data_IF_468694526975
#
_entry.id   IF_468694526975
#
_cell.length_a   1.000
_cell.length_b   1.000
_cell.length_c   1.000
_cell.angle_alpha   90.00
_cell.angle_beta   90.00
_cell.angle_gamma   90.00
#
_symmetry.space_group_name_H-M   'P 1'
#
loop_
_entity.id
_entity.type
_entity.pdbx_description
1 polymer ?
#
# COMPACT_ATOMS: atom_id res chain seq x y z
N UNK A 1 22.31 17.80 7.05
CA UNK A 1 22.67 16.96 7.26
C UNK A 1 20.91 16.21 7.80
N UNK A 2 20.99 15.89 9.16
CA UNK A 2 19.47 15.32 9.13
C UNK A 2 18.26 14.75 8.80
N UNK A 3 18.40 16.37 8.43
CA UNK A 3 16.73 16.58 7.59
C UNK A 3 16.88 15.79 5.96
N UNK A 4 17.82 16.19 5.61
CA UNK A 4 18.04 15.36 4.33
C UNK A 4 17.97 14.13 4.04
N UNK A 5 18.68 13.66 5.04
CA UNK A 5 18.46 11.95 5.71
C UNK A 5 17.00 11.49 5.90
N UNK A 6 16.37 12.37 6.38
CA UNK A 6 15.26 11.71 6.89
C UNK A 6 14.05 12.32 5.58
N UNK A 7 14.44 12.77 4.74
CA UNK A 7 13.72 12.84 3.34
C UNK A 7 13.85 11.63 2.69
N UNK A 8 15.35 11.83 2.13
CA UNK A 8 15.80 10.06 1.38
C UNK A 8 15.24 8.89 2.14
N UNK A 9 15.15 9.42 3.67
CA UNK A 9 14.73 7.64 3.98
C UNK A 9 13.27 7.00 4.13
N UNK A 10 12.76 8.53 4.10
CA UNK A 10 10.90 8.26 4.03
C UNK A 10 10.96 8.02 2.18
N UNK A 11 11.29 8.81 1.32
CA UNK A 11 11.09 8.56 -0.07
C UNK A 11 11.48 7.09 -0.12
N UNK A 12 12.60 6.88 0.19
CA UNK A 12 13.15 5.00 -0.28
C UNK A 12 12.20 3.97 0.58
N UNK A 13 11.52 4.32 1.59
CA UNK A 13 10.56 3.72 2.18
C UNK A 13 8.69 3.73 1.44
N UNK A 14 8.77 5.07 0.89
CA UNK A 14 7.27 5.14 0.43
C UNK A 14 7.49 4.65 -1.14
N UNK A 15 8.96 4.29 -1.30
CA UNK A 15 9.24 3.50 -2.52
C UNK A 15 9.37 2.01 -2.69
N UNK A 16 9.72 1.54 -1.51
CA UNK A 16 9.84 0.44 -1.18
C UNK A 16 8.49 -0.36 -0.94
N UNK A 17 7.52 0.66 -0.27
CA UNK A 17 5.95 0.10 -0.17
C UNK A 17 5.24 -0.19 -0.93
N UNK A 18 5.89 1.28 -2.19
CA UNK A 18 4.73 1.27 -3.58
C UNK A 18 5.09 -0.02 -4.42
N UNK A 19 6.60 -0.41 -4.40
CA UNK A 19 6.90 -1.50 -4.99
C UNK A 19 6.60 -2.83 -4.58
N UNK A 20 5.87 -3.12 -3.32
CA UNK A 20 5.62 -4.22 -2.88
C UNK A 20 4.35 -4.10 -3.76
N UNK A 21 3.37 -3.58 -3.18
CA UNK A 21 2.37 -3.02 -4.35
C UNK A 21 2.19 -3.21 -5.44
N UNK A 22 3.84 -2.74 -6.34
CA UNK A 22 3.91 -2.92 -7.57
C UNK A 22 3.64 -4.55 -8.11
N UNK A 23 4.36 -5.74 -7.15
CA UNK A 23 4.73 -6.61 -7.40
C UNK A 23 2.67 -7.58 -7.33
N UNK A 24 2.26 -6.84 -6.59
CA UNK A 24 0.82 -7.83 -6.18
C UNK A 24 -0.18 -7.33 -7.46
N UNK A 25 0.35 -5.91 -8.13
CA UNK A 25 -0.56 -5.65 -9.07
C UNK A 25 0.06 -6.08 -10.67
N UNK A 26 1.05 -6.17 -10.49
CA UNK A 26 2.15 -6.80 -11.73
C UNK A 26 2.10 -8.15 -12.03
N UNK A 27 2.20 -8.72 -10.67
CA UNK A 27 2.06 -10.43 -11.30
C UNK A 27 1.62 -11.66 -10.01
N UNK A 28 1.71 -11.40 -8.86
CA UNK A 28 0.89 -11.55 -7.73
C UNK A 28 -0.90 -11.91 -7.96
N UNK A 29 -1.57 -10.97 -8.01
CA UNK A 29 -2.76 -11.04 -8.03
C UNK A 29 -3.18 -11.81 -9.51
N UNK A 30 -2.63 -11.76 -10.85
CA UNK A 30 -2.43 -12.49 -11.91
C UNK A 30 -2.09 -14.02 -11.75
N UNK A 31 -0.94 -14.08 -11.06
CA UNK A 31 -1.03 -15.53 -10.70
C UNK A 31 -1.83 -16.26 -9.39
N UNK A 32 -2.56 -15.81 -8.94
CA UNK A 32 -3.23 -16.08 -8.07
C UNK A 32 -4.87 -16.41 -8.67
N UNK A 33 -4.97 -15.46 -9.74
CA UNK A 33 -5.85 -15.55 -10.49
C UNK A 33 -6.21 -16.79 -11.93
N UNK A 34 -5.06 -17.25 -11.93
CA UNK A 34 -5.01 -18.88 -12.61
C UNK A 34 -5.12 -20.01 -11.67
N UNK A 35 -5.66 -19.97 -10.63
CA UNK A 35 -5.99 -21.04 -9.94
C UNK A 35 -7.40 -21.42 -9.43
N UNK A 36 -7.76 -22.83 -9.43
CA UNK A 36 -9.23 -22.68 -8.97
C UNK A 36 -9.70 -21.30 -7.83
N UNK A 37 -10.21 -21.10 -7.71
CA UNK A 37 -11.48 -19.84 -7.04
C UNK A 37 -10.81 -19.99 -6.19
N UNK A 38 -11.22 -20.99 -5.30
CA UNK A 38 -10.93 -21.58 -4.02
C UNK A 38 -9.56 -21.37 -3.46
N UNK A 39 -8.68 -21.73 -3.92
CA UNK A 39 -7.07 -22.35 -3.84
C UNK A 39 -6.84 -21.01 -3.65
N UNK A 40 -6.90 -19.57 -4.59
CA UNK A 40 -6.39 -18.95 -5.34
C UNK A 40 -7.05 -17.79 -3.30
N UNK A 41 -8.09 -18.00 -3.68
CA UNK A 41 -8.86 -17.47 -2.30
C UNK A 41 -8.33 -17.79 -1.14
N UNK A 42 -7.92 -19.05 -0.86
CA UNK A 42 -6.94 -19.21 0.33
C UNK A 42 -6.13 -18.89 0.35
N UNK A 43 -5.27 -18.86 -0.87
CA UNK A 43 -3.53 -18.45 -0.20
C UNK A 43 -3.43 -17.00 -0.16
N UNK A 44 -4.50 -16.32 -0.65
CA UNK A 44 -4.74 -14.67 -0.18
C UNK A 44 -5.24 -14.67 0.71
N UNK A 45 -5.98 -14.77 1.47
CA UNK A 45 -6.22 -15.04 2.99
C UNK A 45 -4.96 -15.40 3.72
N UNK A 46 -4.30 -16.45 3.37
CA UNK A 46 -3.05 -16.72 4.36
C UNK A 46 -2.24 -15.94 4.27
N UNK A 47 -1.95 -14.73 2.78
CA UNK A 47 -1.28 -13.81 2.73
C UNK A 47 -1.74 -12.43 3.37
N UNK A 48 -2.98 -12.31 3.51
CA UNK A 48 -3.38 -11.15 4.61
C UNK A 48 -2.99 -11.37 5.77
N UNK A 49 -2.66 -12.73 6.24
CA UNK A 49 -2.79 -13.24 8.01
C UNK A 49 -1.10 -12.59 7.96
N UNK A 50 -0.19 -12.86 7.18
CA UNK A 50 0.86 -12.50 7.16
C UNK A 50 1.44 -10.74 7.00
N UNK A 51 0.70 -10.42 5.88
CA UNK A 51 0.97 -8.97 5.57
C UNK A 51 0.66 -7.86 6.61
N UNK A 52 0.32 -7.54 7.63
CA UNK A 52 -0.19 -7.64 9.03
C UNK A 52 0.55 -7.63 9.86
N UNK A 53 2.28 -8.48 9.82
CA UNK A 53 3.09 -8.43 10.51
C UNK A 53 4.29 -7.77 9.93
N UNK A 54 5.36 -7.25 11.14
CA UNK A 54 6.38 -6.90 10.71
C UNK A 54 7.28 -7.66 9.53
N UNK A 55 8.03 -7.38 7.92
CA UNK A 55 8.09 -6.11 8.25
C UNK A 55 7.22 -5.13 7.26
N UNK A 56 6.37 -5.26 6.40
CA UNK A 56 5.78 -4.51 6.39
C UNK A 56 4.62 -3.64 6.85
N UNK A 57 4.14 -4.29 8.05
CA UNK A 57 3.66 -2.84 9.10
C UNK A 57 4.53 -1.66 9.73
N UNK A 58 5.97 -1.95 9.79
CA UNK A 58 7.28 -1.16 10.05
C UNK A 58 7.24 -0.25 8.83
N UNK A 59 7.05 -0.59 8.14
CA UNK A 59 7.31 -0.39 6.40
C UNK A 59 6.60 0.63 6.05
N UNK A 60 4.88 0.52 6.13
CA UNK A 60 3.86 0.86 6.02
C UNK A 60 3.81 2.31 7.13
N UNK A 61 3.90 1.83 8.24
CA UNK A 61 3.04 2.65 9.42
C UNK A 61 4.51 3.99 9.57
N UNK A 62 5.50 3.29 10.07
CA UNK A 62 7.11 3.90 9.65
C UNK A 62 6.89 5.24 8.93
N UNK A 63 6.76 4.91 7.15
CA UNK A 63 6.72 5.76 6.51
C UNK A 63 5.58 6.73 6.69
N UNK A 64 4.73 6.45 7.05
CA UNK A 64 3.05 7.04 7.39
C UNK A 64 3.65 8.41 8.43
N UNK A 65 4.04 7.71 9.43
CA UNK A 65 4.20 8.62 10.31
C UNK A 65 6.01 9.83 9.99
N UNK A 66 6.64 9.49 9.27
CA UNK A 66 7.81 10.45 8.72
C UNK A 66 7.20 11.26 7.80
N UNK A 67 5.77 11.11 7.18
CA UNK A 67 5.56 11.38 6.01
C UNK A 67 4.45 12.92 6.80
N UNK A 68 4.30 12.57 7.82
CA UNK A 68 3.41 13.82 8.60
C UNK A 68 4.73 14.69 9.61
N UNK A 69 5.66 14.19 9.47
CA UNK A 69 6.71 15.14 10.02
C UNK A 69 6.65 16.13 9.03
N UNK A 70 7.10 15.50 7.95
CA UNK A 70 7.86 15.91 6.36
C UNK A 70 6.43 16.94 6.11
N UNK A 71 5.00 16.48 6.31
CA UNK A 71 4.32 17.65 6.06
C UNK A 71 4.27 18.90 6.59
N UNK A 72 4.05 18.35 8.36
CA UNK A 72 4.59 19.60 9.02
C UNK A 72 5.47 20.60 8.54
N UNK A 73 6.21 20.17 8.14
CA UNK A 73 7.70 20.91 8.05
C UNK A 73 7.41 22.04 6.63
N UNK A 74 6.62 20.78 5.41
CA UNK A 74 6.93 21.60 4.46
C UNK A 74 6.00 22.64 4.19
N UNK A 75 4.70 22.75 5.29
CA UNK A 75 3.86 23.81 5.48
C UNK A 75 4.62 24.87 5.73
N UNK A 76 6.01 24.89 7.00
CA UNK A 76 6.31 25.73 7.61
C UNK A 76 7.60 25.91 6.76
N UNK A 77 8.01 25.94 5.75
CA UNK A 77 8.69 26.17 4.61
C UNK A 77 8.24 26.09 3.60
N UNK A 78 6.92 26.90 3.19
CA UNK A 78 6.67 26.92 1.99
C UNK A 78 6.57 25.96 1.33
N UNK A 79 7.43 24.76 1.20
CA UNK A 79 7.59 23.71 0.46
C UNK A 79 6.48 22.31 -0.28
N UNK A 80 6.09 23.10 -0.96
CA UNK A 80 4.93 22.23 -1.99
C UNK A 80 5.10 21.01 -2.14
N UNK A 81 6.62 20.59 -2.82
CA UNK A 81 6.71 19.53 -3.16
C UNK A 81 6.94 18.73 -1.97
N UNK A 82 6.98 18.92 -0.49
CA UNK A 82 7.58 17.91 0.60
C UNK A 82 5.94 17.79 0.92
N UNK A 83 4.77 18.61 1.42
CA UNK A 83 3.80 18.81 1.19
C UNK A 83 3.01 17.60 0.36
N UNK A 84 2.94 17.67 -1.43
CA UNK A 84 1.99 16.95 -2.26
C UNK A 84 3.19 15.62 -2.07
N UNK A 85 4.12 15.07 -1.63
CA UNK A 85 4.49 14.39 -1.52
C UNK A 85 4.03 13.35 -0.53
N UNK A 86 4.13 13.79 0.81
CA UNK A 86 3.36 12.77 2.20
C UNK A 86 2.01 13.13 1.62
N UNK A 87 1.47 13.68 1.75
CA UNK A 87 -0.70 13.91 1.34
C UNK A 87 -0.55 12.57 0.51
N UNK A 88 0.50 12.24 -0.75
CA UNK A 88 0.21 11.34 -1.45
C UNK A 88 0.47 10.26 -1.15
N UNK A 89 1.53 10.19 -0.26
CA UNK A 89 1.65 8.58 0.31
C UNK A 89 0.75 8.22 1.68
N UNK A 90 0.22 9.57 2.03
CA UNK A 90 -1.01 9.02 3.30
C UNK A 90 -2.73 8.81 3.02
N UNK A 91 -2.55 9.77 1.68
CA UNK A 91 -3.93 9.47 0.94
C UNK A 91 -3.83 8.48 0.34
N UNK A 92 -2.73 7.75 -0.74
CA UNK A 92 -2.86 6.47 -1.52
C UNK A 92 -2.21 5.29 -0.93
N UNK A 93 -1.65 5.46 -0.07
CA UNK A 93 -1.52 4.46 0.39
C UNK A 93 -1.74 4.00 2.19
N UNK A 94 -1.83 4.53 2.73
CA UNK A 94 -2.79 4.45 4.13
C UNK A 94 -4.02 4.81 3.97
N UNK A 95 -4.88 5.44 3.29
CA UNK A 95 -5.83 5.62 3.66
C UNK A 95 -6.63 4.59 2.90
N UNK A 96 -6.15 4.82 1.39
CA UNK A 96 -6.66 3.04 0.56
C UNK A 96 -6.62 2.04 1.17
N UNK A 97 -5.61 1.60 1.97
CA UNK A 97 -5.33 0.47 2.78
C UNK A 97 -6.40 0.02 3.88
N UNK A 98 -6.55 1.00 4.67
CA UNK A 98 -7.14 1.56 6.02
C UNK A 98 -9.16 1.05 5.67
N UNK A 99 -9.33 1.87 4.37
CA UNK A 99 -10.53 2.47 3.82
C UNK A 99 -11.10 1.45 2.72
N UNK A 100 -10.37 0.93 1.87
CA UNK A 100 -10.42 0.04 0.66
C UNK A 100 -9.87 -1.59 1.02
N UNK A 101 -9.19 -1.62 0.82
CA UNK A 101 -8.43 -2.63 0.76
C UNK A 101 -8.44 -3.82 2.09
N UNK A 102 -8.11 -3.47 3.10
CA UNK A 102 -8.58 -3.86 4.74
C UNK A 102 -9.60 -4.77 4.74
N UNK A 103 -11.18 -3.49 4.33
CA UNK A 103 -12.49 -4.23 3.98
C UNK A 103 -12.66 -5.42 3.53
N UNK A 104 -12.18 -5.50 2.16
CA UNK A 104 -11.93 -6.86 1.22
C UNK A 104 -11.38 -7.55 1.91
N UNK A 105 -10.65 -7.55 2.39
CA UNK A 105 -9.60 -8.64 3.13
C UNK A 105 -10.39 -9.26 4.02
N UNK A 106 -10.71 -8.23 5.04
CA UNK A 106 -11.95 -9.03 6.26
C UNK A 106 -12.77 -9.72 5.55
N UNK A 107 -13.53 -9.81 4.16
CA UNK A 107 -14.86 -10.33 3.40
C UNK A 107 -14.09 -11.43 2.99
N UNK A 108 -12.79 -11.71 2.47
CA UNK A 108 -12.36 -12.51 1.82
C UNK A 108 -12.18 -13.68 3.09
N UNK A 109 -11.58 -13.37 3.65
CA UNK A 109 -10.86 -14.24 5.27
C UNK A 109 -12.57 -14.81 5.57
N UNK A 110 -13.33 -14.21 6.13
CA UNK A 110 -15.07 -14.48 6.64
C UNK A 110 -15.58 -15.31 5.64
N UNK A 111 -15.47 -15.39 4.11
CA UNK A 111 -16.24 -16.52 2.96
C UNK A 111 -14.94 -17.34 3.11
N UNK A 112 -13.67 -17.61 3.52
CA UNK A 112 -13.02 -18.62 3.11
C UNK A 112 -12.84 -19.19 4.79
N UNK A 113 -13.34 -18.43 5.92
CA UNK A 113 -13.08 -18.94 7.27
C UNK A 113 -14.43 -19.95 6.83
N UNK A 114 -15.29 -19.80 6.65
CA UNK A 114 -17.08 -20.33 6.32
C UNK A 114 -17.49 -21.21 5.72
N UNK A 115 -16.25 -21.25 4.36
CA UNK A 115 -16.15 -21.79 3.12
C UNK A 115 -17.58 -21.58 2.13
N UNK A 116 -18.43 -20.24 2.55
CA UNK A 116 -19.36 -19.99 1.95
C UNK A 116 -19.37 -18.62 0.95
N UNK A 117 -19.95 -19.18 -0.23
CA UNK A 117 -19.82 -17.92 -1.41
C UNK A 117 -18.15 -17.26 -1.87
N UNK A 118 -17.30 -18.48 -1.32
CA UNK A 118 -15.65 -18.19 -1.85
C UNK A 118 -15.87 -17.88 -3.55
N UNK A 119 -16.17 -18.34 -4.54
CA UNK A 119 -15.96 -18.22 -5.41
C UNK A 119 -16.30 -17.05 -6.22
N UNK A 120 -17.26 -16.26 -5.95
CA UNK A 120 -18.65 -15.48 -5.62
C UNK A 120 -17.55 -14.27 -5.31
N UNK A 121 -17.03 -14.37 -3.94
CA UNK A 121 -16.32 -13.19 -3.27
C UNK A 121 -14.74 -13.12 -3.61
N UNK A 122 -14.17 -14.16 -4.10
CA UNK A 122 -12.87 -13.94 -5.17
C UNK A 122 -12.85 -13.65 -5.97
N UNK A 123 -13.97 -13.38 -6.71
CA UNK A 123 -13.98 -12.51 -8.25
C UNK A 123 -14.25 -11.60 -7.93
N UNK A 124 -14.91 -10.84 -7.04
CA UNK A 124 -15.25 -9.63 -6.77
C UNK A 124 -13.96 -8.53 -5.96
N UNK A 125 -13.54 -9.68 -5.38
CA UNK A 125 -11.89 -9.26 -4.26
C UNK A 125 -10.85 -9.15 -5.53
N UNK A 126 -10.62 -9.93 -6.42
CA UNK A 126 -9.53 -10.16 -7.65
C UNK A 126 -9.51 -8.40 -8.40
N UNK A 127 -11.01 -8.25 -8.89
CA UNK A 127 -11.06 -6.86 -9.44
C UNK A 127 -11.12 -5.66 -8.88
N UNK A 128 -11.52 -5.51 -7.35
CA UNK A 128 -11.55 -4.42 -6.50
C UNK A 128 -10.90 -4.12 -5.96
N UNK A 129 -10.08 -5.41 -5.29
CA UNK A 129 -8.49 -5.29 -4.28
C UNK A 129 -7.35 -5.18 -5.36
N UNK A 130 -7.24 -5.56 -6.77
CA UNK A 130 -6.12 -4.97 -7.41
C UNK A 130 -6.07 -3.91 -8.20
N UNK A 131 -7.83 -3.17 -8.33
CA UNK A 131 -7.85 -1.88 -8.94
C UNK A 131 -7.51 -0.49 -7.97
N UNK A 132 -7.70 -1.46 -6.42
CA UNK A 132 -7.63 -0.17 -5.15
C UNK A 132 -5.49 -0.28 -5.36
N UNK A 133 -4.93 -1.79 -5.15
CA UNK A 133 -4.02 -1.47 -5.39
C UNK A 133 -2.78 -0.78 -6.63
N UNK A 134 -3.16 -1.02 -7.73
CA UNK A 134 -2.84 0.04 -8.35
C UNK A 134 -2.72 1.32 -7.85
N UNK A 135 -3.75 2.12 -7.25
CA UNK A 135 -3.50 3.70 -6.85
C UNK A 135 -2.53 3.26 -5.60
N UNK A 136 -2.58 2.32 -4.52
CA UNK A 136 -1.69 2.24 -3.46
C UNK A 136 -0.26 2.06 -4.06
N UNK A 137 0.56 1.43 -5.09
CA UNK A 137 1.35 1.60 -6.19
C UNK A 137 2.14 2.96 -6.44
N UNK A 138 1.09 3.22 -7.42
CA UNK A 138 1.17 4.33 -7.98
C UNK A 138 1.96 5.68 -7.34
N UNK A 139 0.63 5.75 -5.95
CA UNK A 139 1.12 6.85 -5.22
C UNK A 139 2.00 6.60 -4.15
N UNK A 140 2.57 5.35 -4.05
CA UNK A 140 3.81 5.27 -3.15
C UNK A 140 5.12 5.64 -4.02
N UNK A 141 5.06 5.36 -5.68
CA UNK A 141 6.15 5.68 -6.42
C UNK A 141 6.16 7.20 -6.66
N UNK A 142 5.34 7.63 -6.65
CA UNK A 142 4.93 9.20 -7.04
C UNK A 142 5.25 9.91 -5.70
N UNK A 143 4.91 9.67 -4.46
CA UNK A 143 5.83 10.08 -3.10
C UNK A 143 6.94 10.00 -3.07
N UNK A 144 7.42 8.99 -3.42
CA UNK A 144 9.30 8.82 -3.35
C UNK A 144 9.77 9.87 -4.37
N UNK A 145 8.99 10.32 -5.87
CA UNK A 145 9.55 10.88 -6.45
C UNK A 145 10.00 12.11 -6.11
N UNK A 146 8.06 12.56 -5.81
CA UNK A 146 8.02 14.17 -5.57
C UNK A 146 9.14 14.59 -3.85
N UNK A 147 8.84 13.64 -2.82
CA UNK A 147 9.91 14.02 -1.73
C UNK A 147 11.08 14.35 -2.28
N UNK A 148 11.51 13.62 -3.32
CA UNK A 148 12.94 13.75 -3.76
C UNK A 148 13.56 14.82 -4.68
N UNK A 149 12.15 15.15 -5.31
CA UNK A 149 12.69 16.44 -6.22
C UNK A 149 13.04 17.86 -5.29
N UNK A 150 13.17 18.45 -4.39
CA UNK A 150 13.68 19.31 -3.76
C UNK A 150 15.30 19.03 -3.20
N UNK A 151 15.95 17.76 -3.56
CA UNK A 151 17.27 17.48 -2.90
C UNK A 151 17.46 16.77 -4.26
N UNK A 152 17.10 17.18 -5.29
CA UNK A 152 18.12 17.39 -6.54
C UNK A 152 18.43 18.37 -6.97
#
# INVERSE_FOLDING_TARGET
MLWELLVLLTAVAAALVGGVFFAFSGFVMAGLARTPDEVGAAAMAGINVTAVRPPLMLALFGTALACLVLLVRGVLDGSGWLVAGALVHLAGCVVVTAAGNVPLNNRLQAAVGSGTDVAATWQHYLRRWTALNHVRSVAGVAAAVLLLVPTL
#
